data_IF_648483682469
#
_entry.id   IF_648483682469
#
_cell.length_a   1.000
_cell.length_b   1.000
_cell.length_c   1.000
_cell.angle_alpha   90.00
_cell.angle_beta   90.00
_cell.angle_gamma   90.00
#
_symmetry.space_group_name_H-M   'P 1'
#
loop_
_entity.id
_entity.type
_entity.pdbx_description
1 polymer ?
#
# COMPACT_ATOMS: atom_id res chain seq x y z
N UNK A 1 53.49 -39.33 -55.54
CA UNK A 1 52.53 -38.27 -56.92
C UNK A 1 53.35 -39.22 -57.88
N UNK A 2 54.41 -39.88 -57.70
CA UNK A 2 54.95 -40.43 -58.98
C UNK A 2 54.42 -42.36 -59.03
N UNK A 3 53.92 -42.55 -57.93
CA UNK A 3 53.25 -44.20 -58.20
C UNK A 3 51.79 -44.22 -58.09
N UNK A 4 51.08 -42.58 -58.10
CA UNK A 4 49.80 -43.08 -58.37
C UNK A 4 48.83 -42.67 -59.60
N UNK A 5 49.44 -42.35 -60.69
CA UNK A 5 49.70 -42.87 -61.75
C UNK A 5 49.52 -44.11 -62.42
N UNK A 6 50.51 -44.59 -62.39
CA UNK A 6 51.05 -46.41 -62.60
C UNK A 6 49.90 -47.23 -62.20
N UNK A 7 49.54 -46.70 -60.66
CA UNK A 7 47.90 -47.96 -60.37
C UNK A 7 46.95 -47.71 -61.40
N UNK A 8 46.56 -46.62 -61.56
CA UNK A 8 45.45 -46.30 -62.23
C UNK A 8 45.45 -46.70 -64.20
N UNK A 9 46.61 -46.35 -64.53
CA UNK A 9 47.33 -47.25 -65.76
C UNK A 9 47.63 -48.34 -65.91
N UNK A 10 47.40 -49.29 -64.96
CA UNK A 10 47.90 -50.57 -64.74
C UNK A 10 46.28 -51.41 -64.66
N UNK A 11 45.54 -50.46 -63.93
CA UNK A 11 44.00 -51.55 -64.39
C UNK A 11 43.71 -50.72 -65.60
N UNK A 12 43.92 -49.81 -66.25
CA UNK A 12 43.28 -49.47 -67.52
C UNK A 12 43.81 -49.93 -68.78
N UNK A 13 45.15 -50.62 -68.47
CA UNK A 13 46.10 -51.56 -69.48
C UNK A 13 45.44 -53.09 -69.34
N UNK A 14 45.40 -52.99 -68.15
CA UNK A 14 44.51 -54.67 -67.58
C UNK A 14 42.87 -54.90 -68.49
N UNK A 15 42.44 -53.53 -68.41
CA UNK A 15 40.86 -53.89 -69.11
C UNK A 15 40.74 -53.86 -70.47
N UNK A 16 41.94 -53.20 -71.25
CA UNK A 16 42.29 -53.09 -72.67
C UNK A 16 43.27 -54.31 -73.45
N UNK A 17 43.63 -55.11 -72.15
CA UNK A 17 44.22 -56.72 -72.53
C UNK A 17 45.67 -57.14 -72.86
N UNK A 18 46.15 -55.91 -72.32
CA UNK A 18 47.54 -55.69 -72.55
C UNK A 18 48.02 -56.23 -70.41
N UNK A 19 48.65 -57.30 -70.59
CA UNK A 19 48.79 -58.01 -69.79
C UNK A 19 50.36 -57.98 -69.23
N UNK A 20 51.55 -57.62 -70.30
CA UNK A 20 52.45 -57.27 -69.83
C UNK A 20 52.90 -55.54 -69.56
N UNK A 21 52.01 -54.78 -70.24
CA UNK A 21 51.72 -53.45 -69.92
C UNK A 21 51.07 -53.48 -68.00
N UNK A 22 50.29 -53.88 -67.82
CA UNK A 22 49.72 -53.70 -66.66
C UNK A 22 50.32 -54.04 -65.17
N UNK A 23 51.27 -55.27 -66.01
CA UNK A 23 51.96 -56.09 -64.75
C UNK A 23 53.09 -55.05 -64.39
N UNK A 24 53.71 -54.48 -65.32
CA UNK A 24 55.14 -53.52 -65.13
C UNK A 24 54.98 -52.18 -64.68
N UNK A 25 53.38 -52.04 -64.87
CA UNK A 25 52.92 -50.33 -64.51
C UNK A 25 52.03 -50.80 -62.84
N UNK A 26 52.01 -51.60 -62.65
CA UNK A 26 51.06 -52.12 -61.30
C UNK A 26 52.42 -52.53 -60.34
N UNK A 27 53.90 -52.77 -60.67
CA UNK A 27 54.82 -53.88 -60.28
C UNK A 27 55.48 -52.30 -59.40
N UNK A 28 55.61 -51.23 -60.56
CA UNK A 28 56.57 -50.01 -60.25
C UNK A 28 55.63 -49.01 -58.73
N UNK A 29 54.12 -49.55 -59.12
CA UNK A 29 52.86 -48.65 -57.91
C UNK A 29 52.88 -49.34 -56.60
N UNK A 30 53.86 -50.62 -56.31
CA UNK A 30 53.68 -51.48 -55.58
C UNK A 30 55.27 -51.95 -54.77
N UNK A 31 54.85 -51.36 -53.14
CA UNK A 31 56.38 -51.34 -52.53
C UNK A 31 56.79 -52.66 -52.03
N UNK A 32 57.79 -53.27 -51.62
CA UNK A 32 58.26 -54.71 -51.39
C UNK A 32 57.61 -55.01 -50.27
N UNK A 33 57.49 -54.24 -49.27
CA UNK A 33 56.49 -53.99 -48.18
C UNK A 33 55.73 -53.40 -47.90
N UNK A 34 54.39 -54.19 -47.61
CA UNK A 34 52.85 -53.19 -47.31
C UNK A 34 53.00 -51.78 -46.30
N UNK A 35 52.83 -50.75 -46.82
CA UNK A 35 52.83 -49.71 -45.85
C UNK A 35 51.74 -49.95 -44.56
N UNK A 36 52.21 -49.35 -43.59
CA UNK A 36 51.00 -49.48 -42.48
C UNK A 36 49.83 -48.67 -42.61
N UNK A 37 49.52 -47.52 -43.48
CA UNK A 37 48.35 -47.10 -44.19
C UNK A 37 48.78 -47.02 -46.06
N UNK A 38 48.29 -47.69 -46.08
CA UNK A 38 48.29 -48.21 -47.78
C UNK A 38 46.83 -47.38 -48.64
N UNK A 39 47.31 -46.65 -49.45
CA UNK A 39 46.10 -46.37 -50.44
C UNK A 39 45.09 -47.03 -50.83
N UNK A 40 44.15 -46.30 -51.08
CA UNK A 40 43.00 -47.02 -52.19
C UNK A 40 43.46 -47.38 -53.47
N UNK A 41 44.32 -46.68 -54.27
CA UNK A 41 44.85 -47.19 -55.08
C UNK A 41 46.60 -48.33 -55.35
N UNK A 42 46.63 -48.26 -54.54
CA UNK A 42 47.26 -49.39 -54.05
C UNK A 42 47.27 -50.35 -53.86
N UNK A 43 46.07 -50.59 -53.01
CA UNK A 43 44.96 -51.94 -53.26
C UNK A 43 44.81 -52.38 -54.58
N UNK A 44 44.31 -51.08 -55.33
CA UNK A 44 44.13 -51.73 -56.96
C UNK A 44 44.93 -51.99 -58.10
N UNK A 45 46.50 -51.50 -56.92
CA UNK A 45 47.38 -51.98 -58.00
C UNK A 45 47.49 -53.45 -57.46
N UNK A 46 47.53 -54.18 -56.20
CA UNK A 46 47.88 -55.39 -55.55
C UNK A 46 46.92 -56.37 -56.41
N UNK A 47 45.32 -55.79 -56.92
CA UNK A 47 44.49 -56.26 -57.31
C UNK A 47 44.76 -56.75 -58.73
N UNK A 48 45.14 -55.91 -59.57
CA UNK A 48 46.00 -55.73 -61.34
C UNK A 48 46.71 -56.76 -61.10
N UNK A 49 48.22 -56.97 -60.05
CA UNK A 49 48.61 -58.09 -59.96
C UNK A 49 48.37 -59.06 -59.95
N UNK A 50 47.42 -59.52 -59.31
CA UNK A 50 46.70 -61.11 -58.81
C UNK A 50 45.99 -61.22 -60.16
N UNK A 51 45.22 -60.75 -60.68
CA UNK A 51 44.28 -60.78 -61.64
C UNK A 51 45.13 -60.56 -63.00
N UNK A 52 46.89 -59.97 -62.95
CA UNK A 52 47.03 -60.96 -63.96
C UNK A 52 48.01 -62.07 -64.11
N UNK A 53 48.68 -62.36 -62.52
CA UNK A 53 49.65 -63.34 -62.02
C UNK A 53 48.18 -64.81 -62.25
N UNK A 54 46.98 -64.95 -62.24
CA UNK A 54 45.72 -65.43 -62.48
C UNK A 54 45.81 -66.07 -63.77
N UNK A 55 45.18 -64.82 -64.81
CA UNK A 55 45.63 -65.66 -66.43
C UNK A 55 46.90 -65.88 -67.07
N UNK A 56 47.78 -65.87 -66.22
CA UNK A 56 49.29 -66.42 -66.29
C UNK A 56 49.23 -67.84 -66.04
N UNK A 57 48.80 -67.74 -65.25
CA UNK A 57 48.59 -69.48 -64.45
C UNK A 57 49.74 -69.64 -63.20
N UNK A 58 50.22 -68.50 -62.90
CA UNK A 58 51.14 -69.01 -61.72
C UNK A 58 50.13 -68.47 -60.38
N UNK A 59 49.54 -69.74 -60.02
CA UNK A 59 48.99 -69.87 -58.65
C UNK A 59 49.88 -69.29 -57.05
N UNK A 60 51.41 -69.11 -57.53
CA UNK A 60 51.81 -68.95 -56.37
C UNK A 60 52.08 -67.10 -56.10
N UNK A 61 52.18 -66.98 -57.40
CA UNK A 61 52.09 -65.54 -57.50
C UNK A 61 50.85 -64.74 -57.51
N UNK A 62 50.08 -65.55 -57.74
CA UNK A 62 48.59 -64.80 -57.88
C UNK A 62 47.72 -64.82 -55.59
N UNK A 63 48.60 -66.18 -55.66
CA UNK A 63 48.30 -66.28 -53.68
C UNK A 63 48.59 -65.04 -53.18
N UNK A 64 50.20 -64.72 -53.49
CA UNK A 64 50.83 -63.38 -52.39
C UNK A 64 50.28 -62.18 -52.59
N UNK A 65 49.85 -61.99 -54.16
CA UNK A 65 49.16 -60.78 -54.54
C UNK A 65 48.02 -60.40 -54.18
N UNK A 66 47.15 -61.50 -54.11
CA UNK A 66 45.70 -61.59 -53.18
C UNK A 66 45.99 -61.68 -51.90
N UNK A 67 46.54 -62.08 -51.08
CA UNK A 67 46.60 -61.90 -49.48
C UNK A 67 46.88 -60.33 -49.41
N UNK A 68 48.48 -59.75 -49.96
CA UNK A 68 48.60 -58.17 -50.02
C UNK A 68 47.19 -57.35 -50.56
N UNK A 69 46.99 -57.97 -51.41
CA UNK A 69 45.59 -57.12 -52.21
C UNK A 69 44.13 -57.24 -50.84
N UNK A 70 43.99 -58.19 -50.30
CA UNK A 70 42.63 -58.24 -48.94
C UNK A 70 43.25 -57.47 -47.69
N UNK A 71 44.48 -57.39 -47.54
CA UNK A 71 45.56 -56.89 -46.38
C UNK A 71 45.27 -55.36 -46.64
N UNK A 72 45.76 -55.20 -48.00
CA UNK A 72 45.76 -53.55 -48.07
C UNK A 72 44.26 -52.76 -48.21
N UNK A 73 42.99 -53.48 -49.15
CA UNK A 73 41.70 -53.54 -48.79
C UNK A 73 41.40 -52.53 -47.65
N UNK A 74 41.09 -54.01 -46.53
CA UNK A 74 41.18 -53.88 -45.49
C UNK A 74 41.08 -52.94 -44.21
N UNK A 75 42.67 -52.55 -44.89
CA UNK A 75 43.16 -51.68 -44.04
C UNK A 75 42.41 -49.95 -44.55
N UNK A 76 42.09 -50.14 -45.75
CA UNK A 76 41.74 -48.86 -46.39
C UNK A 76 40.26 -48.41 -45.94
N UNK A 77 39.39 -49.49 -46.07
CA UNK A 77 38.05 -49.68 -45.27
C UNK A 77 37.94 -49.32 -43.88
N UNK A 78 38.64 -49.88 -42.98
CA UNK A 78 38.96 -49.41 -41.54
C UNK A 78 39.25 -47.88 -41.53
N UNK A 79 40.29 -47.37 -42.35
CA UNK A 79 40.34 -46.22 -42.21
C UNK A 79 39.17 -44.92 -42.92
N UNK A 80 38.52 -45.47 -44.00
CA UNK A 80 37.71 -44.77 -43.74
C UNK A 80 36.66 -44.75 -43.43
N UNK A 81 35.94 -46.07 -42.68
CA UNK A 81 34.76 -46.15 -41.48
C UNK A 81 35.34 -45.40 -40.12
N UNK A 82 36.44 -45.63 -39.22
CA UNK A 82 36.68 -44.54 -38.54
C UNK A 82 36.69 -43.26 -39.05
N UNK A 83 37.29 -42.44 -40.07
CA UNK A 83 37.28 -41.39 -40.27
C UNK A 83 35.34 -40.68 -40.39
N UNK A 84 34.52 -41.29 -41.03
CA UNK A 84 33.31 -41.36 -41.03
C UNK A 84 32.53 -41.52 -39.41
N UNK A 85 32.91 -42.02 -38.49
CA UNK A 85 32.84 -42.07 -37.26
C UNK A 85 33.40 -41.03 -36.35
N UNK A 86 34.48 -40.66 -37.09
CA UNK A 86 35.11 -39.32 -36.45
C UNK A 86 34.42 -38.27 -36.46
N UNK A 87 34.10 -37.92 -37.80
CA UNK A 87 33.00 -37.05 -38.25
C UNK A 87 31.67 -36.73 -37.04
N UNK A 88 31.31 -37.88 -37.43
CA UNK A 88 30.17 -38.07 -36.98
C UNK A 88 29.91 -37.67 -35.48
N UNK A 89 30.65 -38.01 -34.45
CA UNK A 89 31.14 -37.73 -33.44
C UNK A 89 31.16 -35.96 -33.10
N UNK A 90 31.96 -35.66 -33.85
CA UNK A 90 32.16 -34.32 -34.08
C UNK A 90 31.04 -33.53 -33.77
N UNK A 91 30.43 -34.30 -35.19
CA UNK A 91 28.95 -33.44 -35.73
C UNK A 91 27.75 -33.26 -34.62
N UNK A 92 27.85 -34.65 -33.36
CA UNK A 92 26.60 -34.50 -32.26
C UNK A 92 27.09 -33.83 -31.20
N UNK A 93 29.17 -33.36 -31.10
CA UNK A 93 29.45 -32.59 -29.88
C UNK A 93 29.31 -31.36 -30.47
N UNK A 94 28.93 -30.99 -31.57
CA UNK A 94 28.47 -29.82 -32.04
C UNK A 94 26.99 -28.98 -31.71
N UNK A 95 26.04 -30.25 -32.12
CA UNK A 95 24.75 -30.12 -31.68
C UNK A 95 24.30 -30.23 -30.33
N UNK A 96 25.07 -30.84 -29.88
CA UNK A 96 24.59 -30.93 -28.10
C UNK A 96 25.31 -29.36 -27.44
N UNK A 97 26.54 -29.22 -28.35
CA UNK A 97 27.00 -27.56 -27.20
C UNK A 97 26.21 -26.36 -27.78
N UNK A 98 25.52 -26.75 -29.43
CA UNK A 98 24.28 -25.98 -29.58
C UNK A 98 23.14 -26.13 -29.06
N UNK A 99 22.39 -27.29 -28.39
CA UNK A 99 21.30 -27.53 -27.93
C UNK A 99 21.66 -26.66 -26.88
N UNK A 100 22.50 -27.07 -26.04
CA UNK A 100 23.24 -26.53 -24.35
C UNK A 100 23.18 -24.90 -24.37
N UNK A 101 24.00 -24.12 -25.86
CA UNK A 101 23.84 -22.64 -25.50
C UNK A 101 22.36 -22.01 -25.79
N UNK A 102 21.62 -22.98 -26.76
CA UNK A 102 20.03 -22.23 -26.88
C UNK A 102 19.51 -22.36 -25.66
N UNK A 103 19.17 -23.44 -24.81
CA UNK A 103 18.54 -23.68 -23.37
C UNK A 103 19.33 -22.71 -22.01
N UNK A 104 20.70 -22.64 -22.17
CA UNK A 104 21.30 -21.56 -21.60
C UNK A 104 20.29 -19.91 -21.72
N UNK A 105 20.46 -19.59 -23.32
CA UNK A 105 19.78 -18.34 -23.65
C UNK A 105 18.51 -18.38 -23.63
N UNK A 106 17.78 -19.34 -23.35
CA UNK A 106 16.33 -19.56 -23.47
C UNK A 106 15.79 -19.21 -21.67
N UNK A 107 16.50 -19.94 -21.24
CA UNK A 107 16.80 -19.80 -19.58
C UNK A 107 17.14 -18.21 -18.93
N UNK A 108 18.59 -17.89 -19.59
CA UNK A 108 18.62 -16.23 -19.24
C UNK A 108 17.51 -15.01 -19.62
N UNK A 109 17.17 -15.55 -21.12
CA UNK A 109 15.53 -14.82 -21.31
C UNK A 109 14.44 -14.95 -20.67
N UNK A 110 14.09 -15.69 -20.25
CA UNK A 110 12.94 -16.48 -19.29
C UNK A 110 13.38 -15.35 -18.03
N UNK A 111 14.31 -15.84 -17.29
CA UNK A 111 15.07 -15.20 -15.93
C UNK A 111 14.62 -13.16 -16.25
N UNK A 112 15.41 -12.70 -17.28
CA UNK A 112 15.01 -11.34 -17.64
C UNK A 112 13.70 -10.62 -17.99
N UNK A 113 12.85 -11.49 -19.01
CA UNK A 113 11.25 -11.63 -18.32
C UNK A 113 10.56 -11.49 -17.54
N UNK A 114 10.76 -12.15 -16.50
CA UNK A 114 10.47 -12.38 -15.44
C UNK A 114 10.52 -11.24 -14.32
N UNK A 115 12.10 -10.47 -14.45
CA UNK A 115 12.16 -9.56 -13.88
C UNK A 115 12.11 -8.38 -14.20
N UNK A 116 11.34 -8.19 -15.32
CA UNK A 116 11.03 -7.13 -15.87
C UNK A 116 9.46 -6.70 -15.26
N UNK A 117 8.62 -7.74 -15.51
CA UNK A 117 7.15 -8.45 -14.35
C UNK A 117 7.59 -7.66 -13.27
N UNK A 118 8.31 -8.40 -12.34
CA UNK A 118 8.80 -8.21 -11.05
C UNK A 118 8.95 -6.39 -11.31
N UNK A 119 9.65 -6.17 -11.29
CA UNK A 119 9.74 -4.71 -11.33
C UNK A 119 8.91 -3.63 -11.71
N UNK A 120 8.20 -3.93 -12.50
CA UNK A 120 6.68 -3.48 -12.54
C UNK A 120 5.80 -3.45 -11.98
N UNK A 121 5.33 -4.76 -11.51
CA UNK A 121 4.77 -5.47 -10.39
C UNK A 121 4.93 -4.19 -9.02
N UNK A 122 6.23 -4.48 -8.28
CA UNK A 122 6.87 -3.22 -7.16
C UNK A 122 6.58 -2.01 -7.34
N UNK A 123 6.83 -1.48 -8.83
CA UNK A 123 6.28 -0.17 -9.08
C UNK A 123 4.55 0.24 -8.99
N UNK A 124 4.04 -0.82 -9.77
CA UNK A 124 2.51 -0.36 -9.35
C UNK A 124 2.11 -0.22 -7.92
N UNK A 125 2.74 -1.69 -7.13
CA UNK A 125 2.20 -1.61 -5.66
C UNK A 125 2.83 -0.25 -4.96
N UNK A 126 3.41 0.37 -5.27
CA UNK A 126 4.40 1.73 -4.84
C UNK A 126 3.16 2.47 -4.86
N UNK A 127 2.84 2.83 -5.96
CA UNK A 127 2.07 3.89 -6.35
C UNK A 127 0.35 3.38 -5.99
N UNK A 128 -0.03 2.73 -5.61
CA UNK A 128 -0.93 2.13 -5.22
C UNK A 128 -1.33 2.52 -3.67
N UNK A 129 -0.33 2.29 -3.00
CA UNK A 129 0.03 2.29 -1.63
C UNK A 129 0.34 3.56 -1.48
N UNK A 130 0.99 4.81 -2.41
CA UNK A 130 1.12 5.95 -2.14
C UNK A 130 0.05 7.35 -2.66
N UNK A 131 -0.70 6.48 -3.24
CA UNK A 131 -2.15 6.84 -3.61
C UNK A 131 -3.26 6.91 -2.35
N UNK A 132 -3.57 5.43 -2.01
CA UNK A 132 -4.02 5.44 -0.96
C UNK A 132 -3.61 6.13 0.53
N UNK A 133 -2.30 6.20 0.76
CA UNK A 133 -2.20 6.97 2.21
C UNK A 133 -2.37 8.79 1.61
N UNK A 134 -2.17 9.13 0.23
CA UNK A 134 -2.57 10.51 0.03
C UNK A 134 -4.45 10.61 0.35
N UNK A 135 -5.29 9.71 -0.38
CA UNK A 135 -6.30 9.78 -0.26
C UNK A 135 -6.89 9.63 1.28
N UNK A 136 -5.93 8.67 2.04
CA UNK A 136 -6.32 8.50 3.66
C UNK A 136 -5.54 10.25 4.26
N UNK A 137 -5.28 10.72 4.29
CA UNK A 137 -4.87 11.78 4.65
C UNK A 137 -5.72 12.86 4.63
N UNK A 138 -5.83 13.10 3.15
CA UNK A 138 -6.84 13.82 2.58
C UNK A 138 -8.40 13.71 3.31
N UNK A 139 -8.71 12.60 3.60
CA UNK A 139 -9.89 12.55 4.14
C UNK A 139 -9.90 12.32 5.84
N UNK A 140 -8.78 12.53 6.45
CA UNK A 140 -8.60 12.73 8.10
C UNK A 140 -8.29 14.11 8.25
N UNK A 141 -7.94 15.06 7.49
CA UNK A 141 -7.87 16.80 6.92
C UNK A 141 -9.33 17.80 6.64
N UNK A 142 -10.38 16.82 6.09
CA UNK A 142 -11.55 17.32 5.80
C UNK A 142 -12.45 16.34 6.89
N UNK A 143 -12.28 16.07 7.76
CA UNK A 143 -13.10 15.48 8.90
C UNK A 143 -12.49 16.24 9.72
N UNK A 144 -11.49 16.54 10.28
CA UNK A 144 -10.62 17.32 11.29
C UNK A 144 -11.08 19.34 10.68
N UNK A 145 -10.75 19.24 9.50
CA UNK A 145 -11.24 20.65 8.94
C UNK A 145 -12.75 20.75 8.75
N UNK A 146 -13.81 20.06 8.83
CA UNK A 146 -15.46 19.97 9.37
C UNK A 146 -15.63 20.33 11.01
N UNK A 147 -14.77 19.40 11.76
CA UNK A 147 -14.93 19.11 13.13
C UNK A 147 -14.75 20.83 13.81
N UNK A 148 -13.55 21.78 13.08
CA UNK A 148 -13.11 22.74 13.55
C UNK A 148 -14.18 23.98 13.33
N UNK A 149 -14.43 23.77 11.64
CA UNK A 149 -15.68 24.77 11.58
C UNK A 149 -16.80 24.96 12.00
N UNK A 150 -17.80 23.18 12.34
CA UNK A 150 -18.63 23.24 13.43
C UNK A 150 -18.03 24.05 14.90
N UNK A 151 -16.66 24.14 15.26
CA UNK A 151 -16.72 24.54 16.50
C UNK A 151 -16.77 25.82 16.62
N UNK A 152 -16.61 26.37 15.41
CA UNK A 152 -15.94 28.13 15.43
C UNK A 152 -17.46 28.30 15.03
N UNK A 153 -18.58 28.07 14.44
CA UNK A 153 -19.65 28.50 14.45
C UNK A 153 -20.39 28.22 15.72
N UNK A 154 -20.49 27.25 16.56
CA UNK A 154 -20.80 27.30 17.95
C UNK A 154 -20.32 28.23 18.81
N UNK A 155 -18.85 28.66 18.43
CA UNK A 155 -17.93 29.66 19.27
C UNK A 155 -18.69 31.32 18.92
N UNK A 156 -18.91 31.09 17.66
CA UNK A 156 -19.27 32.60 17.30
C UNK A 156 -20.43 33.04 17.88
N UNK A 157 -21.61 31.97 18.13
CA UNK A 157 -22.48 32.24 18.92
C UNK A 157 -22.29 32.68 20.19
N UNK A 158 -22.41 34.09 20.35
CA UNK A 158 -21.62 34.49 21.68
C UNK A 158 -23.13 34.48 22.19
N UNK A 159 -24.48 34.99 21.99
CA UNK A 159 -25.40 35.29 22.31
C UNK A 159 -26.81 34.44 22.23
N UNK A 160 -27.67 33.85 23.35
CA UNK A 160 -29.04 33.13 23.07
C UNK A 160 -29.42 33.67 21.84
N UNK A 161 -29.94 32.95 20.83
CA UNK A 161 -30.73 33.40 19.94
C UNK A 161 -32.36 34.28 20.17
N UNK A 162 -32.86 33.74 20.80
CA UNK A 162 -33.71 34.28 21.77
C UNK A 162 -34.24 35.60 22.16
N UNK A 163 -33.31 35.58 23.37
CA UNK A 163 -33.31 36.32 24.57
C UNK A 163 -31.73 37.87 24.00
N UNK A 164 -30.76 37.09 23.70
CA UNK A 164 -29.67 38.45 22.73
C UNK A 164 -28.95 38.42 24.38
N UNK A 165 -28.59 37.74 25.50
CA UNK A 165 -27.92 37.45 26.46
C UNK A 165 -26.93 36.59 26.24
N UNK A 166 -26.15 36.33 26.80
CA UNK A 166 -24.47 35.32 27.11
C UNK A 166 -25.82 34.13 26.79
N UNK A 167 -25.12 33.18 26.01
CA UNK A 167 -25.81 31.68 25.69
C UNK A 167 -24.67 30.59 27.13
N UNK A 168 -25.11 29.79 27.13
CA UNK A 168 -24.66 29.19 28.08
C UNK A 168 -23.11 29.01 28.23
N UNK A 169 -22.51 28.89 26.48
CA UNK A 169 -21.20 28.77 26.76
C UNK A 169 -20.30 29.68 27.28
N UNK A 170 -20.85 31.11 25.73
CA UNK A 170 -20.16 32.11 26.48
C UNK A 170 -20.09 32.93 27.95
N UNK A 171 -21.53 32.61 28.53
CA UNK A 171 -21.65 32.82 30.28
C UNK A 171 -20.63 31.52 31.18
N UNK A 172 -20.44 30.83 30.94
CA UNK A 172 -19.15 29.78 31.49
C UNK A 172 -17.97 30.27 31.27
N UNK A 173 -17.70 30.79 29.99
CA UNK A 173 -16.08 31.33 29.37
C UNK A 173 -15.74 32.69 30.36
N UNK A 174 -17.01 33.34 30.28
CA UNK A 174 -16.67 34.88 31.34
C UNK A 174 -16.79 35.02 32.98
N UNK A 175 -17.62 33.78 33.11
CA UNK A 175 -17.66 33.56 34.56
C UNK A 175 -16.08 32.89 34.99
N UNK A 176 -15.47 31.85 34.44
CA UNK A 176 -14.27 31.37 34.64
C UNK A 176 -13.17 32.81 34.89
N UNK A 177 -13.45 33.60 33.66
CA UNK A 177 -12.29 34.81 33.26
C UNK A 177 -12.58 35.77 34.62
N UNK A 178 -13.90 36.21 34.99
CA UNK A 178 -14.26 36.85 36.22
C UNK A 178 -13.82 36.20 37.59
N UNK A 179 -13.97 35.05 37.74
CA UNK A 179 -13.43 34.59 39.21
C UNK A 179 -11.90 34.44 39.32
N UNK A 180 -11.36 33.99 38.58
CA UNK A 180 -9.43 34.13 38.31
C UNK A 180 -9.13 35.60 38.29
N UNK A 181 -10.13 36.72 37.87
CA UNK A 181 -9.92 37.96 38.23
C UNK A 181 -10.06 38.16 39.46
N UNK A 182 -10.90 37.93 39.96
CA UNK A 182 -11.27 38.13 41.19
C UNK A 182 -10.45 37.26 42.39
N UNK A 183 -9.78 36.44 42.65
CA UNK A 183 -8.68 35.46 42.77
C UNK A 183 -8.14 36.16 43.35
N UNK A 184 -7.10 37.02 42.36
CA UNK A 184 -6.46 37.03 42.09
C UNK A 184 -6.10 38.67 42.74
N UNK A 185 -7.21 39.25 42.23
CA UNK A 185 -7.38 40.95 43.47
C UNK A 185 -7.68 41.00 45.02
N UNK A 186 -8.24 39.33 45.09
CA UNK A 186 -8.65 38.98 46.78
C UNK A 186 -10.26 39.89 46.79
N UNK A 187 -10.72 39.67 45.77
CA UNK A 187 -12.30 40.00 45.81
C UNK A 187 -13.63 38.51 45.73
N UNK A 188 -14.50 39.32 46.34
CA UNK A 188 -15.81 38.14 46.13
C UNK A 188 -16.74 38.17 45.37
N UNK A 189 -17.14 37.35 44.96
CA UNK A 189 -18.22 37.25 43.61
C UNK A 189 -18.96 36.52 43.86
N UNK A 190 -20.01 36.68 43.56
CA UNK A 190 -21.59 35.82 43.97
C UNK A 190 -21.98 35.57 42.36
N UNK A 191 -22.52 34.11 42.47
CA UNK A 191 -23.14 33.53 41.16
C UNK A 191 -24.61 33.46 41.83
N UNK A 192 -25.47 33.90 40.96
CA UNK A 192 -26.94 33.87 40.68
C UNK A 192 -27.48 33.07 40.18
N UNK A 193 -28.60 31.83 40.08
CA UNK A 193 -29.04 31.34 39.22
C UNK A 193 -30.70 31.56 39.88
N UNK A 194 -31.58 31.81 38.66
CA UNK A 194 -32.92 32.20 38.84
C UNK A 194 -33.36 31.64 37.64
N UNK A 195 -34.70 31.08 38.00
CA UNK A 195 -35.79 30.24 37.67
C UNK A 195 -37.70 30.46 37.26
N UNK A 196 -37.56 30.96 36.20
CA UNK A 196 -38.66 31.09 36.19
C UNK A 196 -39.99 30.58 36.47
N UNK A 197 -41.01 30.72 37.52
CA UNK A 197 -41.94 29.91 38.62
C UNK A 197 -42.82 30.22 37.44
N UNK A 198 -43.22 28.18 37.44
CA UNK A 198 -44.25 27.81 37.01
C UNK A 198 -44.13 28.42 35.46
N UNK A 199 -43.13 28.50 34.57
CA UNK A 199 -43.13 28.93 33.33
C UNK A 199 -43.50 27.65 32.43
N UNK A 200 -43.31 26.21 32.83
CA UNK A 200 -44.34 25.52 32.10
C UNK A 200 -45.70 25.34 31.78
N UNK A 201 -46.38 26.08 32.94
CA UNK A 201 -48.01 26.20 32.68
C UNK A 201 -48.00 27.53 32.09
N UNK A 202 -47.31 28.87 31.78
CA UNK A 202 -47.50 29.52 31.12
C UNK A 202 -47.39 29.05 29.43
N UNK A 203 -46.72 28.48 29.14
CA UNK A 203 -46.01 27.71 27.78
C UNK A 203 -47.57 26.59 27.48
N UNK A 204 -48.14 26.07 28.78
CA UNK A 204 -49.21 24.85 28.39
C UNK A 204 -50.48 25.82 28.24
N UNK A 205 -50.53 26.90 28.68
CA UNK A 205 -52.02 27.16 28.53
C UNK A 205 -51.63 28.45 27.45
N UNK A 206 -51.16 29.46 27.25
CA UNK A 206 -51.06 30.39 26.17
C UNK A 206 -49.69 29.75 25.14
N UNK A 207 -49.33 29.02 25.03
CA UNK A 207 -48.66 28.27 23.43
C UNK A 207 -46.87 28.56 23.67
N UNK A 208 -46.07 28.14 23.30
CA UNK A 208 -44.72 28.64 23.39
C UNK A 208 -43.88 29.83 22.91
N UNK A 209 -44.76 30.41 21.42
CA UNK A 209 -44.59 31.43 21.29
C UNK A 209 -44.94 32.66 22.38
N UNK A 210 -45.39 32.76 23.18
CA UNK A 210 -46.36 33.46 24.48
C UNK A 210 -45.72 33.67 25.24
N UNK A 211 -44.89 32.27 25.46
CA UNK A 211 -43.59 31.79 26.53
C UNK A 211 -42.37 32.53 26.58
N UNK A 212 -42.28 32.80 24.91
CA UNK A 212 -41.02 33.23 24.11
C UNK A 212 -40.87 34.77 24.68
N UNK A 213 -42.11 35.46 24.10
CA UNK A 213 -41.96 36.72 24.83
C UNK A 213 -42.06 37.22 26.56
N UNK A 214 -42.66 36.29 27.22
CA UNK A 214 -42.46 36.40 28.65
C UNK A 214 -40.81 36.21 28.95
N UNK A 215 -40.20 35.45 28.11
CA UNK A 215 -38.69 35.06 28.57
C UNK A 215 -37.88 36.64 28.23
N UNK A 216 -38.57 37.06 26.86
CA UNK A 216 -37.57 38.32 26.25
C UNK A 216 -37.68 39.32 27.48
N UNK A 217 -39.44 39.69 28.00
CA UNK A 217 -39.56 40.88 28.78
C UNK A 217 -38.88 40.28 30.12
N UNK A 218 -38.84 39.26 30.46
CA UNK A 218 -38.40 38.88 32.04
C UNK A 218 -36.84 39.45 31.64
N UNK A 219 -35.97 38.95 30.76
CA UNK A 219 -34.74 39.35 30.67
C UNK A 219 -34.52 40.80 30.87
N UNK A 220 -35.47 41.83 29.91
CA UNK A 220 -35.32 43.02 29.38
C UNK A 220 -35.25 43.74 30.85
N UNK A 221 -36.24 43.02 31.75
CA UNK A 221 -36.21 43.47 33.48
C UNK A 221 -35.33 43.27 33.91
N UNK A 222 -34.74 42.17 34.07
CA UNK A 222 -33.45 42.06 34.23
C UNK A 222 -32.23 42.70 34.23
N UNK A 223 -32.28 42.63 32.96
CA UNK A 223 -30.95 43.58 32.41
C UNK A 223 -30.66 45.07 32.72
N UNK A 224 -32.16 45.98 32.81
CA UNK A 224 -32.83 46.85 33.42
C UNK A 224 -31.78 47.63 34.89
N UNK A 225 -32.15 46.06 35.98
CA UNK A 225 -31.38 46.08 37.21
C UNK A 225 -30.13 45.75 37.47
N UNK A 226 -28.79 45.34 35.81
CA UNK A 226 -27.74 44.77 36.30
C UNK A 226 -26.54 45.71 36.01
N UNK A 227 -25.56 46.17 36.10
CA UNK A 227 -24.15 47.17 35.72
C UNK A 227 -23.67 46.43 34.54
N UNK A 228 -22.77 47.04 34.28
CA UNK A 228 -22.04 47.25 33.11
C UNK A 228 -21.19 45.76 33.69
N UNK A 229 -20.26 45.39 34.50
CA UNK A 229 -19.47 44.81 34.83
C UNK A 229 -20.17 42.93 35.20
N UNK A 230 -21.73 42.83 35.23
CA UNK A 230 -22.26 41.95 35.39
C UNK A 230 -22.05 41.24 34.21
N UNK A 231 -21.96 39.87 34.30
CA UNK A 231 -22.17 38.86 33.51
C UNK A 231 -23.72 38.02 33.44
N UNK A 232 -24.52 37.57 32.54
CA UNK A 232 -25.23 37.77 32.27
C UNK A 232 -26.26 36.47 31.05
N UNK A 233 -26.39 35.27 31.47
CA UNK A 233 -26.36 34.65 30.16
C UNK A 233 -27.73 33.11 30.44
N UNK A 234 -28.18 33.22 29.73
CA UNK A 234 -29.06 31.68 29.46
C UNK A 234 -28.57 30.37 29.60
N UNK A 235 -28.27 29.42 30.52
CA UNK A 235 -28.30 28.57 30.60
C UNK A 235 -29.22 26.92 30.08
N UNK A 236 -30.66 27.28 30.11
CA UNK A 236 -31.40 26.28 29.20
C UNK A 236 -32.59 26.54 29.14
N UNK A 237 -33.41 26.05 28.10
CA UNK A 237 -34.66 26.28 27.54
C UNK A 237 -34.01 26.31 25.84
N UNK A 238 -35.78 25.63 25.57
CA UNK A 238 -35.48 25.46 23.93
C UNK A 238 -36.15 26.31 23.30
N UNK A 239 -35.93 26.97 21.98
CA UNK A 239 -36.73 28.00 21.36
C UNK A 239 -37.92 27.69 20.77
N UNK A 240 -39.03 28.14 20.52
CA UNK A 240 -39.79 28.15 19.25
C UNK A 240 -39.77 28.97 18.42
N UNK A 241 -40.01 28.83 17.38
CA UNK A 241 -40.27 29.67 16.11
C UNK A 241 -41.53 30.87 16.68
N UNK A 242 -41.26 32.14 16.67
CA UNK A 242 -41.57 33.44 17.27
C UNK A 242 -42.47 33.98 16.28
N UNK A 243 -43.85 34.26 16.22
CA UNK A 243 -45.02 35.48 15.87
C UNK A 243 -44.91 36.51 16.84
N UNK A 244 -43.85 37.66 16.11
CA UNK A 244 -43.99 39.12 17.31
C UNK A 244 -45.51 39.73 17.88
N UNK A 245 -46.64 39.21 18.03
CA UNK A 245 -47.59 40.16 17.90
C UNK A 245 -48.76 39.61 18.88
N UNK A 246 -48.02 38.74 20.19
CA UNK A 246 -48.51 39.27 21.18
C UNK A 246 -48.77 39.85 22.28
N UNK A 247 -49.35 40.09 23.39
CA UNK A 247 -49.36 40.95 24.23
C UNK A 247 -49.11 40.62 25.66
N UNK A 248 -48.26 40.26 26.33
CA UNK A 248 -47.92 40.17 27.77
C UNK A 248 -48.32 40.32 29.12
N UNK A 249 -49.52 41.66 28.60
CA UNK A 249 -50.49 42.54 29.84
C UNK A 249 -51.07 41.73 30.70
N UNK A 250 -51.34 41.26 32.10
CA UNK A 250 -51.93 41.01 32.59
C UNK A 250 -51.81 39.15 33.33
N UNK A 251 -50.22 38.92 32.69
CA UNK A 251 -49.58 37.99 33.52
C UNK A 251 -48.89 38.48 34.69
N UNK A 252 -48.91 38.02 35.69
CA UNK A 252 -48.31 37.81 36.64
C UNK A 252 -47.11 36.61 36.74
N UNK A 253 -45.91 36.83 37.10
CA UNK A 253 -44.82 35.70 36.60
C UNK A 253 -44.00 36.17 38.06
N UNK A 254 -43.82 34.85 38.79
CA UNK A 254 -42.32 34.99 39.64
C UNK A 254 -41.25 34.53 39.78
N UNK A 255 -40.52 34.73 40.44
CA UNK A 255 -39.04 33.97 40.14
C UNK A 255 -38.39 33.10 41.26
N UNK A 256 -37.69 32.12 41.48
CA UNK A 256 -37.12 31.67 42.56
C UNK A 256 -35.70 31.65 42.21
N UNK A 257 -35.11 31.77 43.27
CA UNK A 257 -33.74 32.81 42.79
C UNK A 257 -32.29 31.48 44.15
N UNK A 258 -31.41 31.38 43.53
CA UNK A 258 -30.26 30.77 44.07
C UNK A 258 -28.91 31.32 43.94
N UNK A 259 -28.30 31.58 45.14
CA UNK A 259 -27.04 32.35 45.46
C UNK A 259 -25.83 31.67 45.88
N UNK A 260 -25.08 31.57 45.29
CA UNK A 260 -23.76 31.79 46.10
C UNK A 260 -22.49 32.56 45.89
N UNK A 261 -21.43 32.42 46.53
CA UNK A 261 -20.41 32.97 47.06
C UNK A 261 -18.85 32.55 46.96
N UNK A 262 -18.09 33.37 46.42
CA UNK A 262 -16.74 33.11 46.33
C UNK A 262 -16.20 32.68 47.59
N UNK A 263 -16.71 33.42 49.04
CA UNK A 263 -16.48 33.83 50.34
C UNK A 263 -16.14 32.00 50.97
N UNK A 264 -17.36 31.52 50.57
CA UNK A 264 -17.61 29.97 51.09
C UNK A 264 -17.43 28.92 50.10
N UNK A 265 -17.95 29.10 48.95
CA UNK A 265 -17.36 28.11 47.57
C UNK A 265 -16.02 28.48 47.06
N UNK A 266 -15.33 29.34 47.31
CA UNK A 266 -14.21 29.23 46.59
C UNK A 266 -14.40 30.09 45.41
N UNK A 267 -13.05 29.74 44.70
CA UNK A 267 -13.50 30.36 42.94
C UNK A 267 -13.26 29.15 42.17
N UNK A 268 -13.63 28.22 42.10
CA UNK A 268 -13.96 27.21 41.42
C UNK A 268 -15.77 27.03 40.85
N UNK A 269 -15.42 27.32 39.40
CA UNK A 269 -16.76 27.88 39.04
C UNK A 269 -18.23 26.19 39.23
N UNK A 270 -17.21 24.89 39.04
CA UNK A 270 -18.55 24.22 39.12
C UNK A 270 -19.03 24.18 40.64
N UNK A 271 -18.08 24.36 41.88
CA UNK A 271 -18.85 24.05 43.08
C UNK A 271 -19.73 25.49 43.14
N UNK A 272 -19.34 26.49 43.08
CA UNK A 272 -20.45 27.72 42.79
C UNK A 272 -21.75 27.44 42.09
N UNK A 273 -21.65 26.47 40.84
CA UNK A 273 -22.86 26.44 40.27
C UNK A 273 -23.53 25.55 41.08
N UNK A 274 -22.70 24.81 41.31
CA UNK A 274 -23.25 23.43 42.40
C UNK A 274 -24.22 24.03 43.58
N UNK A 275 -23.68 24.44 44.40
CA UNK A 275 -23.81 25.20 45.43
C UNK A 275 -25.08 26.32 45.24
N UNK A 276 -25.42 27.21 44.04
CA UNK A 276 -26.28 27.85 43.57
C UNK A 276 -27.37 27.48 43.08
N UNK A 277 -27.32 26.09 42.70
CA UNK A 277 -28.17 24.81 42.24
C UNK A 277 -29.12 24.47 43.11
N UNK A 278 -28.42 24.17 44.18
CA UNK A 278 -28.85 23.86 45.48
C UNK A 278 -29.56 24.64 46.22
N UNK A 279 -29.22 25.88 46.46
CA UNK A 279 -29.93 27.14 47.11
C UNK A 279 -31.48 27.23 45.87
N UNK A 280 -31.08 27.47 44.58
CA UNK A 280 -32.39 27.42 43.71
C UNK A 280 -33.57 26.20 44.12
N UNK A 281 -32.90 25.05 44.39
CA UNK A 281 -33.90 23.88 44.31
C UNK A 281 -34.68 24.44 45.72
N UNK A 282 -33.46 24.78 46.57
CA UNK A 282 -34.52 25.38 48.33
C UNK A 282 -35.23 26.18 48.23
N UNK A 283 -35.60 27.00 47.05
CA UNK A 283 -36.14 28.22 47.32
C UNK A 283 -37.60 27.80 46.16
N UNK A 284 -37.37 27.06 44.84
CA UNK A 284 -38.27 25.96 44.29
C UNK A 284 -39.05 25.19 45.61
N UNK A 285 -38.13 24.49 46.40
CA UNK A 285 -39.44 23.60 47.68
C UNK A 285 -39.67 24.15 48.83
N UNK A 286 -38.85 25.54 49.12
CA UNK A 286 -39.73 26.47 49.74
C UNK A 286 -40.97 27.35 50.17
N UNK A 287 -41.48 27.40 48.63
CA UNK A 287 -42.59 28.05 48.31
C UNK A 287 -42.37 28.91 46.99
N UNK A 288 -41.03 28.69 46.61
CA UNK A 288 -41.26 29.74 45.43
C UNK A 288 -41.47 31.08 45.69
N UNK A 289 -40.69 31.99 44.46
CA UNK A 289 -40.96 33.26 44.74
C UNK A 289 -40.05 34.52 46.00
N UNK A 290 -38.97 33.41 45.65
CA UNK A 290 -37.89 34.03 46.44
C UNK A 290 -36.72 33.75 46.26
N UNK A 291 -35.59 34.54 46.98
CA UNK A 291 -34.26 34.17 47.27
C UNK A 291 -34.08 33.09 48.17
N UNK A 292 -32.84 32.57 48.24
CA UNK A 292 -32.30 31.64 49.19
C UNK A 292 -30.70 31.62 49.15
N UNK A 293 -29.85 31.73 49.63
CA UNK A 293 -28.40 32.12 49.63
C UNK A 293 -28.21 30.49 50.15
N UNK A 294 -26.74 30.07 49.49
CA UNK A 294 -25.60 28.91 49.85
C UNK A 294 -25.50 29.12 51.35
N UNK A 295 -26.52 28.97 52.53
CA UNK A 295 -26.00 28.79 53.99
C UNK A 295 -25.39 27.85 54.15
N UNK A 296 -24.04 27.65 55.04
CA UNK A 296 -23.30 26.56 56.26
C UNK A 296 -24.61 25.92 56.97
N UNK A 297 -24.43 24.85 56.99
CA UNK A 297 -25.30 23.96 58.09
C UNK A 297 -24.73 24.82 59.73
N UNK A 298 -25.49 25.15 59.96
CA UNK A 298 -25.89 25.74 61.46
C UNK A 298 -24.92 24.25 61.80
N UNK A 299 -23.84 24.12 62.55
CA UNK A 299 -23.64 22.90 63.38
C UNK A 299 -21.77 23.21 63.78
N UNK A 300 -21.73 24.33 64.30
CA UNK A 300 -20.56 24.96 65.00
C UNK A 300 -20.50 25.93 65.66
N UNK A 301 -21.70 26.20 66.58
CA UNK A 301 -21.79 27.29 67.69
C UNK A 301 -20.67 26.60 68.52
N UNK A 302 -19.22 27.39 68.51
CA UNK A 302 -18.74 26.96 69.84
C UNK A 302 -18.89 27.51 70.83
N UNK A 303 -19.57 26.90 72.12
CA UNK A 303 -19.63 27.27 72.84
C UNK A 303 -18.19 27.79 73.69
N UNK A 304 -18.40 29.23 74.16
CA UNK A 304 -17.52 30.29 75.01
C UNK A 304 -18.21 29.51 76.50
#
# INVERSE_FOLDING_TARGET
MIHDWAATWADALYRSGDLDGAYRHARQSVPDQLPVAPTPLLARAYQVLYEVAKRRGNAAEALDWHERFVEADKHTLDAASASSLAYQRVKQEVDDKLRQLQQAEDSNRILQLRQALDRKAVQASRLSIVLLLTVLASVVFWLIRLKRSQKRFMRLARHDGLTGIFNRQHFVEQAERMLAAAQRDGQHVCLLLMDLDHFKLINDAHGHAFGDLVLKRAVAVCHDHLRKSDIFGRLGGTIAETSDDEDTRGVVISASLGVASTEHAGYDLQQLMADADNALYRAKRGGRNRVVLDDVPQGEAASL
#
